data_IF_557056518708
#
_entry.id   IF_557056518708
#
_cell.length_a   1.000
_cell.length_b   1.000
_cell.length_c   1.000
_cell.angle_alpha   90.00
_cell.angle_beta   90.00
_cell.angle_gamma   90.00
#
_symmetry.space_group_name_H-M   'P 1'
#
loop_
_entity.id
_entity.type
_entity.pdbx_description
1 polymer ?
#
# COMPACT_ATOMS: atom_id res chain seq x y z
N UNK A 1 -34.50 19.71 -37.02
CA UNK A 1 -34.37 20.44 -35.05
C UNK A 1 -33.09 20.12 -35.44
N UNK A 2 -32.35 20.89 -34.99
CA UNK A 2 -30.80 20.39 -34.35
C UNK A 2 -30.88 20.05 -32.54
N UNK A 3 -30.85 18.84 -32.27
CA UNK A 3 -30.65 18.46 -30.68
C UNK A 3 -29.62 19.57 -30.52
N UNK A 4 -30.08 19.99 -28.77
CA UNK A 4 -29.73 21.02 -28.35
C UNK A 4 -28.17 19.92 -27.36
N UNK A 5 -27.25 21.23 -27.04
CA UNK A 5 -26.25 20.42 -26.21
C UNK A 5 -26.91 19.80 -25.11
N UNK A 6 -27.82 20.06 -24.55
CA UNK A 6 -28.18 19.59 -23.01
C UNK A 6 -29.61 17.59 -23.48
N UNK A 7 -29.84 17.79 -24.26
CA UNK A 7 -30.54 16.64 -25.73
C UNK A 7 -29.57 15.49 -25.48
N UNK A 8 -28.40 15.86 -26.26
CA UNK A 8 -27.38 15.27 -26.69
C UNK A 8 -26.54 14.32 -25.54
N UNK A 9 -26.41 14.91 -24.62
CA UNK A 9 -26.18 14.40 -23.39
C UNK A 9 -26.80 13.60 -22.56
N UNK A 10 -28.22 14.20 -22.43
CA UNK A 10 -29.39 13.25 -21.95
C UNK A 10 -29.27 11.83 -22.80
N UNK A 11 -29.46 12.22 -23.96
CA UNK A 11 -29.52 10.96 -25.02
C UNK A 11 -28.16 9.71 -25.07
N UNK A 12 -26.90 10.16 -25.07
CA UNK A 12 -25.55 9.78 -24.74
C UNK A 12 -25.80 8.80 -23.35
N UNK A 13 -26.47 9.76 -21.94
CA UNK A 13 -26.50 8.74 -21.16
C UNK A 13 -27.34 7.61 -20.92
N UNK A 14 -28.29 7.94 -21.68
CA UNK A 14 -29.83 6.60 -21.83
C UNK A 14 -28.75 5.72 -22.52
N UNK A 15 -28.29 5.69 -23.93
CA UNK A 15 -27.92 4.78 -24.52
C UNK A 15 -26.54 3.95 -23.75
N UNK A 16 -25.83 4.48 -22.59
CA UNK A 16 -25.27 4.02 -22.18
C UNK A 16 -25.47 3.52 -20.75
N UNK A 17 -26.49 3.80 -20.18
CA UNK A 17 -27.56 2.80 -18.97
C UNK A 17 -28.19 1.44 -19.97
N UNK A 18 -28.74 1.91 -21.24
CA UNK A 18 -29.43 0.75 -21.96
C UNK A 18 -28.25 -0.41 -22.32
N UNK A 19 -26.78 0.46 -22.70
CA UNK A 19 -25.93 -0.70 -23.01
C UNK A 19 -25.77 -1.75 -22.27
N UNK A 20 -25.60 -0.90 -20.67
CA UNK A 20 -25.04 -1.77 -19.14
C UNK A 20 -26.23 -2.04 -18.91
N UNK A 21 -27.70 -1.99 -19.31
CA UNK A 21 -28.75 -2.87 -19.14
C UNK A 21 -28.75 -3.97 -19.92
N UNK A 22 -28.53 -4.08 -21.18
CA UNK A 22 -28.37 -5.26 -21.71
C UNK A 22 -27.50 -5.88 -22.05
N UNK A 23 -25.82 -5.12 -21.41
CA UNK A 23 -25.02 -6.54 -21.21
C UNK A 23 -25.59 -6.76 -19.53
N UNK A 24 -25.98 -6.71 -18.77
CA UNK A 24 -26.46 -7.51 -17.56
C UNK A 24 -27.16 -8.53 -17.88
N UNK A 25 -28.40 -8.27 -18.89
CA UNK A 25 -29.43 -9.23 -19.28
C UNK A 25 -29.00 -9.99 -19.96
N UNK A 26 -27.74 -9.26 -21.01
CA UNK A 26 -27.38 -10.65 -21.80
C UNK A 26 -26.14 -11.75 -20.70
N UNK A 27 -25.40 -11.33 -20.13
CA UNK A 27 -24.80 -12.29 -18.90
C UNK A 27 -25.49 -12.63 -18.24
N UNK A 28 -26.99 -12.55 -17.29
CA UNK A 28 -27.81 -13.24 -16.61
C UNK A 28 -28.60 -13.97 -17.43
N UNK A 29 -29.00 -13.92 -18.92
CA UNK A 29 -29.65 -15.12 -19.30
C UNK A 29 -28.59 -16.28 -20.22
N UNK A 30 -27.25 -15.89 -20.61
CA UNK A 30 -26.41 -16.68 -20.97
C UNK A 30 -25.60 -17.58 -20.13
N UNK A 31 -24.99 -16.77 -18.79
CA UNK A 31 -24.40 -17.57 -18.17
C UNK A 31 -24.87 -18.91 -17.24
N UNK A 32 -24.35 -19.75 -16.77
CA UNK A 32 -24.44 -20.68 -16.31
C UNK A 32 -24.25 -20.69 -14.82
N UNK A 33 -25.55 -20.34 -14.53
CA UNK A 33 -25.79 -19.92 -12.75
C UNK A 33 -25.34 -21.13 -12.29
N UNK A 34 -25.58 -22.60 -12.46
CA UNK A 34 -25.14 -23.65 -11.39
C UNK A 34 -23.38 -23.85 -11.50
N UNK A 35 -23.02 -23.68 -12.99
CA UNK A 35 -21.30 -23.72 -13.21
C UNK A 35 -21.02 -22.44 -12.29
N UNK A 36 -20.98 -21.08 -12.17
CA UNK A 36 -21.26 -20.08 -11.33
C UNK A 36 -21.35 -20.12 -10.20
N UNK A 37 -22.11 -20.64 -9.41
CA UNK A 37 -22.11 -21.12 -8.04
C UNK A 37 -21.49 -22.00 -7.54
N UNK A 38 -21.14 -22.94 -8.48
CA UNK A 38 -19.94 -24.05 -7.19
C UNK A 38 -18.55 -23.49 -7.65
N UNK A 39 -18.63 -22.94 -9.01
CA UNK A 39 -17.17 -22.43 -8.95
C UNK A 39 -16.39 -21.15 -8.27
N UNK A 40 -17.82 -20.17 -7.53
CA UNK A 40 -17.21 -19.35 -6.92
C UNK A 40 -17.72 -19.30 -5.77
N UNK A 41 -19.17 -19.85 -5.27
CA UNK A 41 -20.11 -19.87 -4.18
C UNK A 41 -19.78 -20.94 -3.80
N UNK A 42 -18.78 -22.36 -3.90
CA UNK A 42 -18.82 -23.79 -3.01
C UNK A 42 -18.39 -23.31 -1.50
N UNK A 43 -19.56 -23.38 -0.60
CA UNK A 43 -19.74 -23.58 1.09
C UNK A 43 -19.02 -24.41 1.70
N UNK A 44 -18.37 -25.29 0.96
CA UNK A 44 -17.77 -26.84 1.70
C UNK A 44 -16.30 -25.93 1.63
N UNK A 45 -15.69 -25.69 0.15
CA UNK A 45 -14.39 -25.08 -0.34
C UNK A 45 -14.22 -24.19 1.01
N UNK A 46 -15.68 -23.01 1.29
CA UNK A 46 -15.20 -21.84 2.05
C UNK A 46 -14.77 -22.70 3.68
N UNK A 47 -16.06 -23.27 3.87
CA UNK A 47 -15.73 -24.30 5.10
C UNK A 47 -14.36 -25.06 5.78
N UNK A 48 -13.82 -25.44 4.79
CA UNK A 48 -12.33 -26.04 4.87
C UNK A 48 -11.38 -25.03 5.51
N UNK A 49 -11.55 -23.80 4.66
CA UNK A 49 -10.16 -22.69 5.04
C UNK A 49 -10.59 -21.89 6.79
N UNK A 50 -11.40 -22.50 7.08
CA UNK A 50 -11.87 -21.67 8.48
C UNK A 50 -10.99 -22.95 9.47
N UNK A 51 -10.51 -23.09 10.35
CA UNK A 51 -9.98 -21.24 11.33
C UNK A 51 -9.11 -20.57 10.42
N UNK A 52 -8.11 -21.61 9.70
CA UNK A 52 -6.83 -21.49 9.39
C UNK A 52 -6.85 -20.02 8.22
N UNK A 53 -7.93 -19.63 7.97
CA UNK A 53 -7.50 -18.18 6.59
C UNK A 53 -7.30 -17.02 8.43
N UNK A 54 -8.25 -17.37 9.65
CA UNK A 54 -8.16 -15.89 10.53
C UNK A 54 -6.66 -16.51 11.46
N UNK A 55 -6.63 -17.45 11.91
CA UNK A 55 -5.31 -18.11 12.57
C UNK A 55 -4.03 -17.72 12.07
N UNK A 56 -4.18 -18.16 11.08
CA UNK A 56 -2.85 -18.37 10.36
C UNK A 56 -2.63 -17.05 9.59
N UNK A 57 -2.87 -17.46 8.14
CA UNK A 57 -3.38 -16.32 7.17
C UNK A 57 -3.18 -14.76 7.40
N UNK A 58 -4.68 -14.36 8.13
CA UNK A 58 -4.76 -13.10 8.33
C UNK A 58 -3.52 -12.65 9.30
N UNK A 59 -3.58 -13.23 9.96
CA UNK A 59 -2.53 -12.87 11.43
C UNK A 59 -0.85 -12.61 10.83
N UNK A 60 -1.03 -13.43 9.55
CA UNK A 60 0.61 -13.54 9.50
C UNK A 60 0.57 -12.19 8.32
N UNK A 61 -0.32 -12.39 7.32
CA UNK A 61 -0.65 -10.76 6.96
C UNK A 61 -0.02 -9.65 7.53
N UNK A 62 -1.10 -9.36 8.95
CA UNK A 62 -0.84 -8.12 9.64
C UNK A 62 0.63 -8.18 10.50
N UNK A 63 1.14 -9.20 11.04
CA UNK A 63 2.88 -9.44 11.11
C UNK A 63 3.34 -8.98 10.01
N UNK A 64 3.37 -9.62 9.04
CA UNK A 64 4.58 -9.14 8.15
C UNK A 64 4.12 -7.39 7.60
N UNK A 65 3.25 -7.24 7.56
CA UNK A 65 2.87 -5.65 7.25
C UNK A 65 3.52 -5.19 8.21
N UNK A 66 3.17 -5.47 9.46
CA UNK A 66 3.85 -4.66 10.46
C UNK A 66 5.36 -4.68 10.44
N UNK A 67 6.32 -5.66 10.48
CA UNK A 67 7.47 -5.96 10.40
C UNK A 67 8.14 -4.49 9.29
N UNK A 68 7.66 -5.09 8.08
CA UNK A 68 7.86 -4.45 7.21
C UNK A 68 7.94 -3.04 6.84
N UNK A 69 6.29 -2.56 7.51
CA UNK A 69 6.28 -1.15 7.76
C UNK A 69 7.01 0.01 9.10
N UNK A 70 7.48 -1.19 10.06
CA UNK A 70 8.42 -0.68 10.88
C UNK A 70 9.82 -0.22 10.48
N UNK A 71 10.10 -1.52 8.73
CA UNK A 71 11.57 -1.01 8.85
C UNK A 71 11.37 -0.33 7.83
N UNK A 72 10.87 -0.20 7.26
CA UNK A 72 10.39 0.87 5.96
C UNK A 72 10.52 2.25 6.59
N UNK A 73 9.65 2.41 7.84
CA UNK A 73 9.61 3.91 8.31
C UNK A 73 10.62 4.48 8.99
N UNK A 74 11.51 3.61 10.14
CA UNK A 74 12.75 3.53 10.98
C UNK A 74 13.84 4.02 9.36
N UNK A 75 13.99 3.48 8.84
CA UNK A 75 15.19 3.43 7.35
C UNK A 75 14.67 4.52 6.52
N UNK A 76 13.36 4.72 6.36
CA UNK A 76 12.82 6.19 5.35
C UNK A 76 13.09 7.53 6.21
N UNK A 77 13.06 7.46 7.68
CA UNK A 77 13.08 8.37 8.50
C UNK A 77 14.62 8.67 8.34
N UNK A 78 15.49 8.00 8.11
CA UNK A 78 17.08 8.15 8.51
C UNK A 78 17.57 8.36 6.96
N UNK A 79 16.45 8.19 6.10
CA UNK A 79 17.19 8.67 4.01
C UNK A 79 16.50 9.69 3.74
N UNK A 80 15.24 10.27 4.75
CA UNK A 80 14.58 11.66 4.52
C UNK A 80 15.84 12.44 5.25
N UNK A 81 16.00 12.38 6.16
CA UNK A 81 17.07 13.23 6.81
C UNK A 81 18.07 13.01 5.78
N UNK A 82 18.81 12.35 5.63
CA UNK A 82 20.15 12.27 4.49
C UNK A 82 19.76 13.30 3.47
N UNK A 83 18.84 13.21 2.86
CA UNK A 83 17.84 14.17 1.53
C UNK A 83 18.11 14.92 2.14
N UNK A 84 17.56 15.76 3.21
CA UNK A 84 17.44 17.17 3.81
C UNK A 84 19.00 17.73 4.45
N UNK A 85 19.84 16.74 4.35
CA UNK A 85 21.43 17.18 4.71
C UNK A 85 22.28 18.57 4.02
N UNK A 86 22.78 19.30 4.22
CA UNK A 86 23.58 20.05 3.77
C UNK A 86 25.05 18.79 3.45
N UNK A 87 24.86 17.96 3.73
CA UNK A 87 26.25 17.30 3.42
C UNK A 87 26.08 16.96 2.06
N UNK A 88 26.26 16.80 0.98
CA UNK A 88 26.61 16.46 -0.55
C UNK A 88 26.94 15.00 -0.54
N UNK A 89 27.59 13.95 0.25
CA UNK A 89 27.30 12.40 -0.21
C UNK A 89 26.16 12.07 0.39
N UNK A 90 25.44 12.34 2.01
CA UNK A 90 24.26 11.82 1.99
C UNK A 90 23.11 12.16 1.04
N UNK A 91 23.21 13.28 0.54
CA UNK A 91 22.12 13.66 0.13
C UNK A 91 22.38 12.41 -1.38
N UNK A 92 23.48 12.56 -1.68
CA UNK A 92 23.88 11.83 -2.91
C UNK A 92 23.46 10.38 -3.16
N UNK A 93 23.99 9.47 -2.01
CA UNK A 93 23.76 8.27 -1.47
C UNK A 93 21.94 8.00 -1.02
N UNK A 94 21.32 8.76 -0.18
CA UNK A 94 19.67 8.24 -0.27
C UNK A 94 19.11 8.63 -1.61
N UNK A 95 19.46 9.88 -2.22
CA UNK A 95 19.27 9.90 -3.46
C UNK A 95 19.21 8.67 -4.72
N UNK A 96 20.29 8.37 -4.84
CA UNK A 96 20.48 6.80 -5.69
C UNK A 96 19.91 5.64 -5.10
N UNK A 97 19.58 5.25 -3.64
CA UNK A 97 18.89 4.49 -2.65
C UNK A 97 17.13 4.68 -3.24
N UNK A 98 16.84 6.10 -2.87
CA UNK A 98 15.46 6.12 -3.37
C UNK A 98 15.18 5.93 -4.66
N UNK A 99 15.81 6.39 -5.61
CA UNK A 99 15.39 6.47 -7.04
C UNK A 99 15.57 4.58 -7.58
N UNK A 100 16.51 3.95 -7.41
CA UNK A 100 17.19 2.13 -7.38
C UNK A 100 15.45 1.64 -6.89
N UNK A 101 15.33 1.88 -5.64
CA UNK A 101 14.04 1.25 -5.18
C UNK A 101 12.46 1.37 -5.56
N UNK A 102 12.33 3.00 -5.59
CA UNK A 102 11.11 3.27 -6.51
C UNK A 102 11.29 2.67 -7.83
N UNK A 103 12.65 2.66 -8.82
CA UNK A 103 12.02 2.31 -9.92
C UNK A 103 12.33 0.74 -10.54
N UNK A 104 12.60 -0.15 -8.94
CA UNK A 104 12.47 -1.52 -8.94
C UNK A 104 11.49 -1.81 -8.81
N UNK A 105 10.27 -3.33 -9.78
CA UNK A 105 9.45 -3.90 -9.66
C UNK A 105 9.73 -4.91 -7.50
N UNK A 106 9.03 -4.58 -7.39
CA UNK A 106 9.30 -4.93 -5.70
C UNK A 106 9.01 -6.98 -5.93
N UNK A 107 8.59 -7.40 -6.98
CA UNK A 107 8.76 -8.59 -6.74
C UNK A 107 10.43 -8.98 -7.30
N UNK A 108 11.37 -8.45 -8.22
CA UNK A 108 12.91 -8.69 -8.20
C UNK A 108 13.57 -8.34 -6.75
N UNK A 109 12.96 -7.48 -5.87
CA UNK A 109 13.65 -7.59 -4.54
C UNK A 109 13.01 -8.94 -3.15
N UNK A 110 11.93 -9.25 -3.69
CA UNK A 110 11.73 -10.19 -2.95
C UNK A 110 12.56 -11.61 -3.44
N UNK A 111 12.59 -11.91 -4.46
CA UNK A 111 13.55 -12.52 -5.11
C UNK A 111 14.91 -13.14 -5.07
N UNK A 112 15.45 -11.38 -4.90
CA UNK A 112 16.85 -11.20 -4.53
C UNK A 112 17.42 -11.78 -3.38
N UNK A 113 16.45 -11.53 -2.37
CA UNK A 113 16.37 -11.25 -0.76
C UNK A 113 16.18 -12.81 -0.48
N UNK A 114 15.33 -13.00 -1.01
CA UNK A 114 14.86 -15.00 -0.99
C UNK A 114 15.91 -15.53 -1.49
N UNK A 115 16.18 -15.62 -2.80
CA UNK A 115 17.64 -16.59 -3.37
C UNK A 115 18.90 -15.93 -3.18
N UNK A 116 19.25 -14.53 -3.88
CA UNK A 116 20.16 -14.05 -3.63
C UNK A 116 21.13 -13.59 -2.65
N UNK A 117 20.58 -13.71 -1.14
CA UNK A 117 21.45 -13.80 -0.08
C UNK A 117 22.01 -14.87 0.34
N UNK A 118 21.28 -16.30 0.04
CA UNK A 118 21.19 -17.53 0.24
C UNK A 118 22.60 -17.85 -1.06
N UNK A 119 22.61 -17.31 -2.17
CA UNK A 119 23.70 -17.84 -2.91
C UNK A 119 25.01 -17.07 -3.38
N UNK A 120 24.69 -16.09 -2.37
CA UNK A 120 26.02 -15.03 -2.18
C UNK A 120 26.86 -14.89 -0.65
N UNK A 121 26.31 -15.71 0.05
CA UNK A 121 26.43 -16.74 1.54
C UNK A 121 25.85 -17.82 1.76
N UNK A 122 26.82 -18.85 0.71
CA UNK A 122 26.30 -20.23 0.93
C UNK A 122 26.52 -20.84 2.71
N UNK A 123 25.57 -21.21 3.11
CA UNK A 123 24.87 -21.94 4.29
C UNK A 123 24.60 -20.55 5.35
N UNK A 124 24.25 -19.60 4.82
CA UNK A 124 23.18 -19.18 5.31
C UNK A 124 21.66 -19.18 5.00
N UNK A 125 21.20 -18.97 5.95
CA UNK A 125 19.39 -19.06 6.03
C UNK A 125 18.84 -17.70 6.77
N UNK A 126 18.06 -17.38 5.47
CA UNK A 126 17.30 -16.54 6.07
C UNK A 126 15.99 -16.84 7.05
N UNK A 127 15.36 -16.62 8.08
CA UNK A 127 14.45 -16.40 8.76
C UNK A 127 12.98 -15.66 7.44
N UNK A 128 12.44 -16.29 7.24
CA UNK A 128 11.20 -15.76 6.39
C UNK A 128 10.85 -14.74 6.98
N UNK A 129 10.56 -14.48 8.17
CA UNK A 129 10.58 -13.11 8.88
C UNK A 129 10.89 -12.26 8.26
N UNK A 130 12.61 -12.37 8.73
CA UNK A 130 13.61 -11.45 8.15
C UNK A 130 13.29 -11.11 6.71
N UNK A 131 13.34 -11.87 6.25
CA UNK A 131 13.13 -12.08 4.54
C UNK A 131 12.39 -11.30 4.13
N UNK A 132 10.74 -11.59 4.75
CA UNK A 132 9.84 -10.64 4.07
C UNK A 132 9.79 -8.73 4.85
N UNK A 133 10.49 -9.04 5.81
CA UNK A 133 10.49 -7.77 6.70
C UNK A 133 12.13 -6.69 5.95
N UNK A 134 12.79 -7.11 5.46
CA UNK A 134 14.00 -6.61 4.99
C UNK A 134 13.28 -6.10 3.36
N UNK A 135 12.30 -7.28 2.62
CA UNK A 135 12.20 -6.94 1.50
C UNK A 135 11.08 -6.02 1.17
N UNK A 136 10.43 -5.99 2.15
CA UNK A 136 8.98 -4.91 2.42
C UNK A 136 9.78 -3.49 2.90
N UNK A 137 10.74 -3.86 3.86
CA UNK A 137 11.10 -2.63 4.34
C UNK A 137 12.19 -1.57 3.51
N UNK A 138 13.15 -2.17 2.83
CA UNK A 138 13.34 -1.63 2.15
C UNK A 138 12.84 -0.67 1.08
N UNK A 139 11.87 -1.40 0.37
CA UNK A 139 11.10 -0.63 -0.53
C UNK A 139 10.57 0.55 -0.17
N UNK A 140 9.63 -0.33 0.47
CA UNK A 140 9.03 1.02 1.48
C UNK A 140 9.82 1.87 2.48
N UNK A 141 10.76 2.09 2.35
CA UNK A 141 11.55 2.66 2.80
C UNK A 141 12.13 4.26 1.77
N UNK A 142 12.38 3.44 0.67
CA UNK A 142 12.77 4.79 -0.19
C UNK A 142 10.92 5.39 -0.70
N UNK A 143 9.93 4.95 -0.79
CA UNK A 143 8.76 5.43 -0.88
C UNK A 143 8.13 6.27 0.89
N UNK A 144 8.51 6.13 1.40
CA UNK A 144 8.43 6.75 3.22
C UNK A 144 9.10 7.72 3.22
N UNK A 145 10.84 8.19 2.78
CA UNK A 145 11.60 9.14 2.67
C UNK A 145 11.32 10.05 1.86
N UNK A 146 10.75 9.70 0.66
CA UNK A 146 10.08 10.63 -0.31
C UNK A 146 8.91 11.68 0.51
N UNK A 147 7.96 10.43 0.73
CA UNK A 147 7.13 11.20 1.48
C UNK A 147 7.06 11.97 3.10
N UNK A 148 7.80 11.57 3.59
CA UNK A 148 8.54 12.11 4.58
C UNK A 148 8.94 13.82 4.15
N UNK A 149 10.19 13.69 3.46
CA UNK A 149 10.96 14.81 2.81
C UNK A 149 9.84 15.87 1.89
N UNK A 150 9.27 15.35 1.26
CA UNK A 150 8.37 15.97 0.89
C UNK A 150 7.14 16.86 1.97
N UNK A 151 6.82 15.94 2.99
CA UNK A 151 5.90 16.90 3.95
C UNK A 151 6.50 17.77 4.53
N UNK A 152 8.10 18.09 4.97
CA UNK A 152 9.07 18.66 6.37
C UNK A 152 8.60 20.26 4.69
N UNK A 153 8.75 19.83 3.38
CA UNK A 153 8.77 20.53 2.27
C UNK A 153 7.47 21.60 2.55
N UNK A 154 6.70 20.86 2.37
CA UNK A 154 5.24 21.37 2.51
C UNK A 154 5.12 22.62 3.75
N UNK A 155 5.84 22.58 4.30
CA UNK A 155 5.52 23.87 5.41
C UNK A 155 5.93 24.75 4.78
N UNK A 156 4.63 26.13 5.17
CA UNK A 156 5.22 27.29 4.16
C UNK A 156 6.11 28.06 4.82
N UNK A 157 7.31 28.16 4.00
CA UNK A 157 8.48 29.13 4.17
C UNK A 157 7.94 30.60 4.88
N UNK A 158 6.80 31.24 5.12
CA UNK A 158 6.90 31.97 5.47
C UNK A 158 6.99 31.80 7.15
N UNK A 159 6.44 30.94 7.68
CA UNK A 159 6.83 30.23 9.15
C UNK A 159 7.65 30.37 9.15
N UNK A 160 9.13 29.79 8.34
CA UNK A 160 10.61 29.47 8.89
C UNK A 160 11.27 31.23 8.90
N UNK A 161 10.24 32.16 7.94
CA UNK A 161 10.85 33.07 7.54
C UNK A 161 10.51 34.11 9.11
N UNK A 162 8.89 33.95 9.48
CA UNK A 162 8.58 34.51 10.64
C UNK A 162 9.41 34.04 11.78
N UNK A 163 9.71 33.07 12.43
CA UNK A 163 10.51 32.03 13.08
C UNK A 163 12.52 32.75 13.08
N UNK A 164 12.74 33.11 11.85
CA UNK A 164 13.99 33.57 11.67
C UNK A 164 13.89 35.02 12.33
N UNK A 165 12.94 36.31 11.72
CA UNK A 165 12.55 37.15 12.23
C UNK A 165 12.41 37.39 13.16
N UNK A 166 11.71 36.55 14.09
CA UNK A 166 11.72 36.83 15.94
C UNK A 166 13.20 35.76 16.29
N UNK A 167 14.30 35.83 15.77
CA UNK A 167 15.77 35.38 16.29
C UNK A 167 15.25 33.85 16.88
N UNK A 168 14.79 33.33 16.09
CA UNK A 168 14.88 31.39 16.39
C UNK A 168 15.94 30.98 15.72
N UNK A 169 16.69 30.37 16.22
CA UNK A 169 17.48 29.50 15.16
C UNK A 169 17.31 28.41 14.49
N UNK A 170 18.04 28.14 13.53
CA UNK A 170 17.34 27.28 12.42
C UNK A 170 17.04 25.77 13.19
N UNK A 171 17.77 25.12 13.97
CA UNK A 171 16.77 24.06 15.05
C UNK A 171 16.42 24.01 16.24
N UNK A 172 16.12 25.22 16.59
CA UNK A 172 14.71 25.59 17.50
C UNK A 172 13.61 25.68 16.24
N UNK A 173 13.24 26.77 15.51
CA UNK A 173 12.45 26.60 14.49
C UNK A 173 12.00 25.36 13.81
N UNK A 174 13.29 24.14 13.70
CA UNK A 174 12.97 22.83 12.68
C UNK A 174 11.81 22.31 13.69
N UNK A 175 12.43 22.08 15.34
CA UNK A 175 11.96 21.43 16.11
C UNK A 175 10.57 21.84 16.29
N UNK A 176 10.07 23.33 16.27
CA UNK A 176 8.97 23.62 17.06
C UNK A 176 8.38 24.19 16.30
N UNK A 177 7.97 24.04 14.91
CA UNK A 177 7.87 24.71 13.92
C UNK A 177 7.19 23.82 12.88
N UNK A 178 8.60 23.46 12.41
CA UNK A 178 8.42 22.58 10.67
C UNK A 178 8.17 21.25 11.35
N UNK A 179 8.54 20.82 12.58
CA UNK A 179 8.28 19.20 12.79
C UNK A 179 7.18 18.78 12.66
N UNK A 180 6.53 19.59 13.93
CA UNK A 180 4.67 19.58 13.94
C UNK A 180 4.02 19.47 13.06
N UNK A 181 4.07 20.32 12.24
CA UNK A 181 3.21 20.76 11.05
C UNK A 181 3.73 19.62 9.97
N UNK A 182 5.43 19.06 9.88
CA UNK A 182 5.58 18.18 8.83
C UNK A 182 4.72 16.98 9.35
N UNK A 183 4.56 16.54 10.56
CA UNK A 183 4.12 15.33 11.00
C UNK A 183 2.43 15.59 10.60
N UNK A 184 2.16 16.23 10.96
CA UNK A 184 0.63 16.27 10.55
C UNK A 184 0.71 15.96 8.82
N UNK A 185 1.19 16.73 7.98
CA UNK A 185 1.05 16.82 6.82
C UNK A 185 1.64 15.13 5.96
N UNK A 186 2.06 14.37 6.76
CA UNK A 186 2.89 13.18 6.64
C UNK A 186 2.26 12.13 7.05
N UNK A 187 1.22 11.91 7.60
CA UNK A 187 0.17 10.66 8.51
C UNK A 187 -0.56 10.19 7.46
N UNK A 188 -1.29 11.11 6.96
CA UNK A 188 -2.24 10.87 5.98
C UNK A 188 -1.63 9.59 4.85
N UNK A 189 -0.63 10.40 3.73
CA UNK A 189 0.31 9.25 3.34
C UNK A 189 0.74 8.02 3.37
N UNK A 190 1.36 8.22 4.88
CA UNK A 190 1.85 6.96 5.61
C UNK A 190 0.89 6.18 5.79
N UNK A 191 -0.12 6.32 6.26
CA UNK A 191 -1.24 5.09 6.15
C UNK A 191 -1.52 4.85 4.90
N UNK A 192 -1.61 5.79 4.36
CA UNK A 192 -1.88 5.15 2.40
C UNK A 192 -0.96 3.79 2.10
N UNK A 193 0.70 4.22 2.31
CA UNK A 193 1.78 3.10 2.47
C UNK A 193 1.16 2.28 3.60
N UNK A 194 0.80 2.45 4.40
CA UNK A 194 0.51 1.08 5.21
C UNK A 194 -0.34 -0.06 4.29
N UNK A 195 -1.58 0.59 3.62
CA UNK A 195 -2.34 0.02 3.17
C UNK A 195 -1.71 -0.83 2.01
N UNK A 196 -0.99 -0.44 1.28
CA UNK A 196 -0.17 -0.89 -0.04
C UNK A 196 0.78 -1.72 0.51
N UNK A 197 1.39 -1.49 1.97
CA UNK A 197 2.12 -2.58 2.15
C UNK A 197 1.59 -4.20 2.80
N UNK A 198 -0.10 -3.55 3.01
CA UNK A 198 -0.82 -4.97 3.46
C UNK A 198 -0.94 -5.61 2.62
N UNK A 199 -0.96 -5.15 1.43
CA UNK A 199 -1.62 -5.78 -0.14
C UNK A 199 0.01 -6.69 -0.83
N UNK A 200 1.02 -5.52 -0.65
CA UNK A 200 2.82 -6.09 -1.08
C UNK A 200 3.06 -7.00 0.06
N UNK A 201 2.57 -7.44 0.70
CA UNK A 201 2.86 -8.68 1.97
C UNK A 201 2.52 -10.48 1.08
N UNK A 202 1.79 -10.17 0.04
CA UNK A 202 1.03 -11.13 -0.88
C UNK A 202 2.24 -11.82 -1.91
N UNK A 203 3.47 -10.34 -1.80
CA UNK A 203 4.50 -11.17 -3.09
C UNK A 203 5.59 -11.86 -2.14
N UNK A 204 5.13 -12.09 -0.76
CA UNK A 204 5.91 -13.37 0.23
C UNK A 204 5.63 -14.83 -0.76
N UNK A 205 5.05 -14.77 -1.51
CA UNK A 205 4.72 -15.84 -2.21
C UNK A 205 5.62 -16.50 -2.71
N UNK A 206 6.46 -15.51 -3.30
CA UNK A 206 8.10 -15.68 -3.78
C UNK A 206 9.33 -16.50 -3.02
N UNK A 207 8.77 -16.47 -1.77
CA UNK A 207 9.92 -17.06 -0.74
C UNK A 207 9.25 -18.44 -0.23
N UNK A 208 10.07 -19.10 0.21
CA UNK A 208 9.92 -20.43 0.96
C UNK A 208 9.11 -20.12 2.10
N UNK A 209 7.50 -21.32 2.02
CA UNK A 209 6.98 -21.19 2.89
C UNK A 209 6.78 -22.25 3.58
N UNK A 210 6.29 -22.37 4.73
CA UNK A 210 5.51 -23.62 5.91
C UNK A 210 3.45 -23.34 5.52
N UNK A 211 2.95 -24.33 5.97
CA UNK A 211 1.51 -24.08 6.03
C UNK A 211 1.36 -23.04 7.33
N UNK A 212 2.28 -22.89 8.19
CA UNK A 212 1.87 -21.58 9.24
C UNK A 212 2.58 -20.39 9.01
N UNK A 213 3.10 -20.40 7.80
CA UNK A 213 3.58 -19.03 7.68
C UNK A 213 2.85 -18.39 6.37
N UNK A 214 1.95 -18.89 5.69
CA UNK A 214 1.05 -18.14 4.73
C UNK A 214 0.63 -17.41 5.01
N UNK A 215 0.59 -16.33 4.09
CA UNK A 215 -0.36 -14.89 4.25
C UNK A 215 -1.49 -15.06 3.05
N UNK A 216 -2.58 -14.18 3.33
CA UNK A 216 -3.96 -14.79 2.68
C UNK A 216 -3.75 -14.85 1.37
N UNK A 217 -3.35 -14.21 0.39
CA UNK A 217 -3.19 -14.50 -1.03
C UNK A 217 -2.39 -15.92 -1.42
N UNK A 218 -1.40 -16.48 -0.46
CA UNK A 218 -0.70 -17.75 -0.61
C UNK A 218 -1.86 -18.59 -0.26
N UNK A 219 -1.93 -18.58 0.90
CA UNK A 219 -3.41 -19.24 1.66
C UNK A 219 -4.32 -19.57 0.62
N UNK A 220 -5.00 -18.64 0.03
CA UNK A 220 -6.13 -18.48 -0.96
C UNK A 220 -5.79 -19.33 -2.22
N UNK A 221 -4.58 -18.85 -2.80
CA UNK A 221 -4.18 -19.35 -3.83
C UNK A 221 -3.58 -21.03 -3.59
N UNK A 222 -3.41 -21.71 -2.74
CA UNK A 222 -3.20 -22.86 -2.08
C UNK A 222 -3.96 -23.56 -2.12
N UNK A 223 -5.58 -22.96 -1.72
CA UNK A 223 -6.81 -23.68 -1.56
C UNK A 223 -7.26 -23.63 -2.82
N UNK A 224 -7.53 -22.71 -3.44
CA UNK A 224 -7.71 -22.99 -4.85
C UNK A 224 -7.39 -23.70 -5.49
N UNK A 225 -6.05 -24.41 -5.79
CA UNK A 225 -5.13 -25.66 -6.51
C UNK A 225 -6.00 -27.00 -6.10
N UNK A 226 -6.47 -27.25 -4.39
CA UNK A 226 -6.90 -28.07 -4.23
C UNK A 226 -8.70 -28.30 -4.41
N UNK A 227 -9.32 -27.13 -4.17
CA UNK A 227 -10.88 -27.19 -4.58
C UNK A 227 -11.11 -26.73 -6.23
N UNK A 228 -10.48 -26.64 -6.88
CA UNK A 228 -10.91 -26.34 -7.99
C UNK A 228 -12.22 -25.35 -8.32
N UNK A 229 -12.26 -24.74 -7.43
CA UNK A 229 -12.93 -23.24 -7.18
C UNK A 229 -12.58 -22.06 -6.83
N UNK A 230 -12.80 -20.93 -6.95
CA UNK A 230 -12.28 -19.92 -7.31
C UNK A 230 -13.04 -19.76 -5.60
N UNK A 231 -13.57 -19.58 -4.40
CA UNK A 231 -14.24 -19.83 -3.56
C UNK A 231 -12.68 -19.14 -2.25
N UNK A 232 -12.08 -19.94 -2.63
CA UNK A 232 -10.70 -19.65 -1.26
C UNK A 232 -9.88 -18.68 -1.67
N UNK A 233 -10.34 -17.61 -2.85
CA UNK A 233 -9.73 -16.59 -3.45
C UNK A 233 -10.23 -15.48 -2.92
N UNK A 234 -11.99 -16.10 -2.68
CA UNK A 234 -12.73 -14.19 -2.87
C UNK A 234 -12.96 -14.29 -1.25
N UNK A 235 -12.64 -15.66 -0.58
CA UNK A 235 -12.69 -15.52 1.19
C UNK A 235 -11.35 -15.03 1.51
N UNK A 236 -10.28 -15.61 1.07
CA UNK A 236 -8.82 -14.24 0.97
C UNK A 236 -8.98 -13.02 0.78
N UNK A 237 -9.74 -12.59 -0.35
CA UNK A 237 -10.08 -10.95 -1.11
C UNK A 237 -10.85 -10.39 0.41
N UNK A 238 -12.08 -11.09 0.93
CA UNK A 238 -12.87 -10.79 2.22
C UNK A 238 -11.82 -10.30 3.01
N UNK A 239 -11.09 -11.23 3.92
CA UNK A 239 -9.96 -11.17 4.60
C UNK A 239 -8.89 -9.95 4.06
N UNK A 240 -8.86 -9.33 3.46
CA UNK A 240 -8.55 -8.39 2.71
C UNK A 240 -9.04 -7.22 3.46
N UNK A 241 -10.32 -7.36 2.73
CA UNK A 241 -11.10 -5.55 3.39
C UNK A 241 -11.13 -5.69 4.68
N UNK A 242 -11.28 -6.85 5.20
CA UNK A 242 -11.29 -6.67 7.05
C UNK A 242 -9.89 -6.05 7.50
N UNK A 243 -9.24 -6.16 6.48
CA UNK A 243 -7.55 -5.52 7.35
C UNK A 243 -7.80 -4.06 6.78
N UNK A 244 -7.79 -3.68 5.38
CA UNK A 244 -7.70 -2.84 4.68
C UNK A 244 -8.79 -1.61 4.77
N UNK A 245 -10.72 -1.77 5.07
CA UNK A 245 -11.13 -1.13 5.40
C UNK A 245 -10.82 -0.40 6.72
N UNK A 246 -10.68 -0.82 7.25
CA UNK A 246 -10.61 -0.16 9.09
C UNK A 246 -8.98 0.72 8.45
N UNK A 247 -8.50 0.83 7.75
CA UNK A 247 -7.03 1.27 8.01
C UNK A 247 -7.52 2.63 6.66
N UNK A 248 -8.60 2.30 5.81
CA UNK A 248 -8.73 3.07 4.69
C UNK A 248 -9.56 4.13 5.51
N UNK A 249 -10.57 3.49 6.67
CA UNK A 249 -11.09 4.34 7.44
C UNK A 249 -10.40 5.54 8.50
N UNK A 250 -9.77 4.99 8.80
CA UNK A 250 -8.21 6.10 9.65
C UNK A 250 -7.35 6.62 8.44
N UNK A 251 -7.31 6.50 7.46
CA UNK A 251 -6.41 7.00 6.71
C UNK A 251 -7.79 8.53 6.26
N UNK A 252 -8.71 8.22 6.12
CA UNK A 252 -9.66 9.02 5.36
C UNK A 252 -9.94 10.08 6.74
N UNK A 253 -9.76 10.04 8.05
CA UNK A 253 -9.88 10.40 9.01
C UNK A 253 -9.01 11.20 9.28
N UNK A 254 -7.61 11.13 8.96
CA UNK A 254 -6.33 11.68 9.41
C UNK A 254 -6.30 12.89 8.12
N UNK A 255 -6.68 12.56 6.68
CA UNK A 255 -6.83 13.20 5.71
C UNK A 255 -7.95 14.94 6.26
N UNK A 256 -9.32 14.30 6.61
CA UNK A 256 -10.28 15.43 7.08
C UNK A 256 -9.53 16.11 8.16
N UNK A 257 -9.29 15.40 8.97
CA UNK A 257 -8.47 16.10 10.32
C UNK A 257 -7.03 17.09 9.39
N UNK A 258 -6.52 16.65 8.82
CA UNK A 258 -5.09 17.25 8.74
C UNK A 258 -4.71 17.86 6.77
N UNK A 259 -5.65 17.15 6.18
CA UNK A 259 -5.78 17.64 5.22
C UNK A 259 -6.04 19.25 4.29
N UNK A 260 -6.86 19.60 5.02
CA UNK A 260 -7.53 20.88 4.89
C UNK A 260 -6.92 21.88 4.86
N UNK A 261 -5.50 21.58 4.62
CA UNK A 261 -4.77 23.09 4.41
C UNK A 261 -4.16 23.44 2.80
N UNK A 262 -4.98 22.84 1.86
CA UNK A 262 -4.53 23.04 0.66
C UNK A 262 -5.78 22.82 -0.66
N UNK A 263 -6.60 23.65 0.10
CA UNK A 263 -7.46 24.61 -0.91
C UNK A 263 -6.58 25.44 -2.00
N UNK A 264 -7.10 24.88 -3.41
CA UNK A 264 -6.35 25.82 -3.93
C UNK A 264 -6.84 26.94 -4.26
N UNK A 265 -5.80 27.63 -4.08
CA UNK A 265 -6.32 29.44 -4.17
C UNK A 265 -7.47 29.91 -5.22
N UNK A 266 -8.12 30.69 -4.59
CA UNK A 266 -8.73 31.34 -5.54
C UNK A 266 -7.95 32.11 -6.28
N UNK A 267 -8.68 32.28 -7.48
CA UNK A 267 -7.96 32.68 -8.90
C UNK A 267 -8.51 32.22 -10.10
N UNK A 268 -9.34 32.35 -10.86
CA UNK A 268 -9.82 34.11 -11.24
C UNK A 268 -11.27 33.60 -11.77
#
# INVERSE_FOLDING_TARGET
>A
MAMTRRQRASAFRAAQYALLLVIILVFAFTANWTQLRHSFFNLEAAAKQFPDVITVALKNTIVYTVLGFSLGLALGLVLALMRLSSVGPYRWFARAYIEFFRGLPALLIFIAVGTGIPLAFPGTSLNRNVAIMVSLGIISAAYMAETIRAGIQAVPRGQIEAARSLGMSPGRAMITIVIPQAFRIVLPPLANELIMLTKDTSLAFLLATTPDQQELAQFARQALNTTQSLTPILVGGLCYLVITIPLSLVQQRLERRFGAGVKPGGGV
#
